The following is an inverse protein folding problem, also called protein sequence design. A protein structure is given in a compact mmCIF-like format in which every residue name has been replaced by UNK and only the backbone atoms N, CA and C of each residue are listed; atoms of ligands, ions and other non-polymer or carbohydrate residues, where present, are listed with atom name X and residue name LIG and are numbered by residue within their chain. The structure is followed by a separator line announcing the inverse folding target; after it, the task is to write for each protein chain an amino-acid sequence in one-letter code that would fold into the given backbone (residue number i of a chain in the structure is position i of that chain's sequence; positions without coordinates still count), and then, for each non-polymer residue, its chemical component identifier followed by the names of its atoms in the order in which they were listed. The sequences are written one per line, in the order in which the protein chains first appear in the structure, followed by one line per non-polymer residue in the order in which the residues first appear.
data_IF_323846140049
#
_entry.id   IF_323846140049
#
_cell.length_a   1.000
_cell.length_b   1.000
_cell.length_c   1.000
_cell.angle_alpha   90.00
_cell.angle_beta   90.00
_cell.angle_gamma   90.00
#
_symmetry.space_group_name_H-M   'P 1'
#
loop_
_entity.id
_entity.type
_entity.pdbx_description
1 polymer ?
#
# COMPACT_ATOMS: atom_id res chain seq x y z
N UNK A 1 -17.82 -13.68 9.93
CA UNK A 1 -16.17 -13.08 9.75
C UNK A 1 -15.59 -12.20 9.59
N UNK A 2 -15.02 -11.29 10.04
CA UNK A 2 -14.59 -10.38 9.21
C UNK A 2 -13.09 -10.19 8.54
N UNK A 3 -13.30 -9.57 7.49
CA UNK A 3 -11.41 -10.23 6.88
C UNK A 3 -10.54 -9.43 7.10
N UNK A 4 -9.15 -9.68 7.14
CA UNK A 4 -7.73 -9.66 7.70
C UNK A 4 -7.18 -8.29 7.21
N UNK A 5 -7.37 -7.28 6.96
CA UNK A 5 -6.64 -6.08 6.15
C UNK A 5 -5.35 -5.56 6.86
N UNK A 6 -3.89 -5.46 6.51
CA UNK A 6 -3.29 -4.44 6.82
C UNK A 6 -3.18 -3.60 6.33
N UNK A 7 -2.45 -2.40 7.08
CA UNK A 7 -2.29 -0.81 6.61
C UNK A 7 -0.69 -0.96 6.77
N UNK A 8 -0.03 -0.38 5.43
CA UNK A 8 1.30 -0.37 5.67
C UNK A 8 1.36 1.36 5.20
N UNK A 9 1.96 2.05 6.58
CA UNK A 9 2.15 3.42 6.12
C UNK A 9 2.98 4.67 5.15
N UNK A 10 2.36 5.24 4.47
CA UNK A 10 4.08 6.22 3.58
C UNK A 10 5.09 6.36 4.54
N UNK A 11 6.08 7.46 4.07
CA UNK A 11 7.41 7.33 4.55
C UNK A 11 7.43 8.12 5.77
N UNK A 12 6.35 8.28 6.47
CA UNK A 12 6.25 9.62 7.83
C UNK A 12 5.33 8.71 9.11
N UNK A 13 5.28 7.54 8.54
CA UNK A 13 4.59 6.62 9.42
C UNK A 13 2.94 6.94 10.20
N UNK A 14 2.41 6.26 11.02
CA UNK A 14 1.52 6.79 11.45
C UNK A 14 0.88 7.88 12.47
N UNK A 15 2.12 8.17 12.63
CA UNK A 15 1.93 9.47 14.09
C UNK A 15 1.65 10.70 13.65
N UNK A 16 2.31 11.39 12.48
CA UNK A 16 1.97 12.46 12.02
C UNK A 16 0.63 12.00 10.70
N UNK A 17 0.39 11.37 10.71
CA UNK A 17 -0.75 10.88 9.53
C UNK A 17 -2.21 11.28 9.80
N UNK A 18 -2.24 12.53 9.62
CA UNK A 18 -3.89 12.71 10.50
C UNK A 18 -4.90 12.44 9.16
N UNK A 19 -4.55 12.37 7.75
CA UNK A 19 -5.02 12.11 6.67
C UNK A 19 -5.48 10.47 6.78
N UNK A 20 -4.90 9.42 7.88
CA UNK A 20 -5.41 8.39 7.92
C UNK A 20 -6.61 8.09 8.67
N UNK A 21 -7.00 9.08 9.38
CA UNK A 21 -8.22 9.30 10.02
C UNK A 21 -9.63 8.57 9.02
N UNK A 22 -9.41 9.48 7.87
CA UNK A 22 -10.20 9.49 6.99
C UNK A 22 -10.43 7.89 6.70
N UNK A 23 -9.50 7.24 6.41
CA UNK A 23 -9.04 5.28 6.12
C UNK A 23 -9.90 4.80 7.09
N UNK A 24 -9.51 5.16 8.87
CA UNK A 24 -10.35 4.11 9.52
C UNK A 24 -11.58 4.47 9.66
N UNK A 25 -11.58 5.25 9.76
CA UNK A 25 -13.61 5.80 10.21
C UNK A 25 -14.36 4.68 9.47
N UNK A 26 -13.91 4.32 7.71
CA UNK A 26 -14.32 4.04 7.11
C UNK A 26 -14.63 2.37 7.41
N UNK A 27 -13.34 2.20 7.11
CA UNK A 27 -12.50 0.40 7.19
C UNK A 27 -12.69 -0.57 8.39
N UNK A 28 -12.45 0.18 9.26
CA UNK A 28 -13.12 -0.19 10.81
C UNK A 28 -14.04 -1.23 11.17
N UNK A 29 -15.25 -0.91 10.67
CA UNK A 29 -16.60 -1.63 10.93
C UNK A 29 -16.40 -2.51 10.16
N UNK A 30 -15.95 -2.30 8.76
CA UNK A 30 -15.62 -3.91 7.76
C UNK A 30 -14.51 -4.69 8.06
N UNK A 31 -13.74 -4.40 8.54
CA UNK A 31 -11.90 -5.37 8.75
C UNK A 31 -11.68 -5.58 9.71
N UNK A 32 -11.36 -6.70 9.71
CA UNK A 32 -10.39 -6.78 11.08
C UNK A 32 -8.62 -6.29 10.71
N UNK A 33 -8.26 -4.64 11.34
CA UNK A 33 -7.13 -4.15 10.42
C UNK A 33 -6.22 -4.03 11.30
N UNK A 34 -4.56 -4.27 10.72
CA UNK A 34 -3.56 -4.37 11.90
C UNK A 34 -2.79 -3.16 11.13
N UNK A 35 -1.99 -2.43 11.44
CA UNK A 35 -1.27 -0.97 11.35
C UNK A 35 -0.14 -1.13 11.40
N UNK A 36 0.30 -1.34 10.08
CA UNK A 36 2.33 -1.49 9.70
C UNK A 36 2.55 -0.44 9.77
N UNK A 37 3.40 0.59 10.91
CA UNK A 37 3.98 2.05 10.55
C UNK A 37 5.38 1.23 9.72
N UNK A 38 5.63 1.77 8.45
CA UNK A 38 6.82 1.54 7.41
C UNK A 38 8.31 1.99 8.30
N UNK A 39 8.25 2.97 9.09
CA UNK A 39 9.47 3.79 10.03
C UNK A 39 9.82 2.35 10.95
N UNK A 40 8.82 2.01 11.74
CA UNK A 40 9.07 0.77 12.70
C UNK A 40 9.40 -0.25 11.90
N UNK A 41 9.05 -0.59 11.29
CA UNK A 41 9.50 -2.01 10.02
C UNK A 41 11.18 -1.53 10.07
N UNK A 42 11.75 -0.34 9.61
CA UNK A 42 12.90 -0.12 9.07
C UNK A 42 14.03 -0.04 10.30
N UNK A 43 13.39 -0.21 11.63
CA UNK A 43 13.90 -0.04 12.87
C UNK A 43 14.97 1.06 12.64
N UNK A 44 14.14 2.64 12.57
CA UNK A 44 14.69 3.84 12.53
C UNK A 44 14.48 4.05 14.00
N UNK A 45 16.31 4.90 14.26
CA UNK A 45 16.53 5.66 15.52
C UNK A 45 15.57 7.38 14.78
N UNK A 46 14.69 7.43 15.30
CA UNK A 46 13.56 8.38 15.24
C UNK A 46 13.85 10.14 15.47
N UNK A 47 15.75 9.95 16.14
CA UNK A 47 15.94 11.05 16.72
C UNK A 47 16.05 12.39 15.60
N UNK A 48 15.93 11.77 14.17
CA UNK A 48 16.16 13.11 12.97
C UNK A 48 15.40 12.63 11.47
N UNK A 49 14.03 13.34 11.96
CA UNK A 49 12.80 13.41 10.54
C UNK A 49 13.05 13.62 9.23
N UNK A 50 14.42 14.22 9.27
CA UNK A 50 14.17 14.78 7.98
C UNK A 50 13.96 14.02 6.59
N UNK A 51 13.45 14.22 5.54
CA UNK A 51 12.84 13.72 4.56
C UNK A 51 13.81 13.04 3.96
N UNK A 52 15.48 13.70 3.53
CA UNK A 52 15.96 13.08 2.89
C UNK A 52 17.08 11.94 3.62
N UNK A 53 16.53 12.09 4.78
CA UNK A 53 17.73 10.89 6.03
C UNK A 53 16.39 10.30 5.85
N UNK A 54 15.47 9.95 5.96
CA UNK A 54 13.94 9.01 5.93
C UNK A 54 14.42 8.33 4.74
N UNK A 55 14.43 8.99 3.77
CA UNK A 55 13.93 8.48 1.97
C UNK A 55 15.89 7.54 2.04
N UNK A 56 17.00 7.90 2.44
CA UNK A 56 18.00 7.37 2.18
C UNK A 56 18.29 6.31 3.31
N UNK A 57 17.55 6.18 4.04
CA UNK A 57 17.48 5.20 4.70
C UNK A 57 16.83 3.69 4.28
N UNK A 58 15.59 4.28 3.84
CA UNK A 58 14.61 2.90 3.66
C UNK A 58 15.33 2.69 2.10
N UNK A 59 16.20 3.28 1.58
CA UNK A 59 16.98 2.76 0.37
C UNK A 59 18.08 2.13 0.22
N UNK A 60 18.46 2.55 1.20
CA UNK A 60 19.76 1.77 1.88
C UNK A 60 19.90 0.29 2.82
N UNK A 61 18.21 -0.74 2.05
CA UNK A 61 18.26 -1.63 2.86
C UNK A 61 17.12 -1.32 3.81
N UNK A 62 16.64 -0.43 4.39
CA UNK A 62 15.56 -0.37 4.78
C UNK A 62 14.18 -0.83 4.40
N UNK A 63 13.87 -0.66 2.92
CA UNK A 63 13.00 -1.95 2.22
C UNK A 63 13.45 -3.32 2.60
N UNK A 64 14.44 -3.99 2.01
CA UNK A 64 14.32 -4.64 2.77
C UNK A 64 14.01 -5.75 3.83
N UNK A 65 15.02 -4.98 4.21
CA UNK A 65 14.70 -5.02 6.28
C UNK A 65 12.84 -5.39 6.49
N UNK A 66 12.09 -4.03 5.88
CA UNK A 66 10.57 -3.93 6.30
C UNK A 66 10.07 -5.40 5.28
N UNK A 67 10.62 -6.06 4.26
CA UNK A 67 10.11 -7.08 3.66
C UNK A 67 10.37 -8.06 4.52
N UNK A 68 11.46 -8.31 4.97
CA UNK A 68 11.84 -9.20 5.70
C UNK A 68 10.83 -9.27 7.11
N UNK A 69 10.45 -8.30 7.97
CA UNK A 69 10.09 -8.56 9.44
C UNK A 69 8.44 -8.53 8.82
N UNK A 70 7.83 -8.22 7.64
CA UNK A 70 6.60 -8.13 7.58
C UNK A 70 6.39 -9.94 7.30
N UNK A 71 7.30 -10.29 6.35
CA UNK A 71 6.79 -12.13 5.97
C UNK A 71 7.33 -12.79 7.25
N UNK A 72 8.23 -12.11 8.66
CA UNK A 72 7.68 -12.63 9.93
C UNK A 72 6.68 -12.27 10.74
N UNK A 73 5.95 -11.40 10.67
CA UNK A 73 4.93 -11.00 11.39
C UNK A 73 3.22 -11.81 10.92
N UNK A 74 3.74 -11.57 9.44
CA UNK A 74 2.53 -12.20 8.77
C UNK A 74 2.36 -13.90 8.10
N UNK A 75 1.14 -14.58 8.71
CA UNK A 75 1.33 -15.76 8.23
C UNK A 75 0.41 -16.39 8.01
N UNK A 76 -1.23 -15.91 7.92
CA UNK A 76 -2.01 -16.08 6.92
C UNK A 76 -2.47 -15.74 5.39
N UNK A 77 -3.74 -15.77 4.82
CA UNK A 77 -4.00 -14.99 3.53
C UNK A 77 -4.22 -13.30 4.00
N UNK A 78 -3.45 -12.62 3.35
CA UNK A 78 -4.53 -10.96 3.81
C UNK A 78 -4.46 -9.80 2.70
N UNK A 79 -5.30 -9.31 2.99
CA UNK A 79 -5.49 -8.12 2.24
C UNK A 79 -4.65 -6.99 2.53
N UNK A 80 -4.15 -5.97 1.38
CA UNK A 80 -2.90 -5.17 2.33
C UNK A 80 -3.34 -3.81 1.54
N UNK A 81 -3.57 -3.04 2.23
CA UNK A 81 -3.35 -0.96 1.91
C UNK A 81 -2.46 -0.78 2.10
N UNK A 82 -1.61 -0.67 1.09
CA UNK A 82 0.12 0.41 1.29
C UNK A 82 0.00 1.32 0.66
N UNK A 83 0.17 2.66 0.83
CA UNK A 83 0.50 3.97 0.85
C UNK A 83 2.27 4.18 0.58
N UNK A 84 2.67 5.07 -0.47
CA UNK A 84 3.98 5.08 -0.66
C UNK A 84 5.02 3.87 -0.18
N UNK A 85 5.97 4.42 0.10
CA UNK A 85 7.29 3.40 0.82
C UNK A 85 6.74 1.85 1.00
N UNK A 86 5.53 2.21 1.85
CA UNK A 86 5.09 0.89 1.88
C UNK A 86 4.10 -0.06 1.08
N UNK A 87 4.19 0.47 -0.02
CA UNK A 87 3.53 -0.31 -1.39
C UNK A 87 4.72 -1.47 -1.29
N UNK A 88 6.18 -1.15 -1.61
CA UNK A 88 7.30 -1.16 -2.42
C UNK A 88 7.54 -2.86 -1.42
N UNK A 89 7.45 -2.12 -0.06
CA UNK A 89 7.33 -3.21 0.99
C UNK A 89 6.43 -4.09 0.26
N UNK A 90 5.09 -4.18 0.76
CA UNK A 90 4.02 -5.09 0.50
C UNK A 90 4.72 -6.05 -1.08
N UNK A 91 4.97 -5.05 -2.25
CA UNK A 91 4.93 -5.77 -3.50
C UNK A 91 6.40 -6.54 -3.15
N UNK A 92 7.21 -6.50 -2.52
CA UNK A 92 8.33 -7.02 -2.47
C UNK A 92 8.07 -8.14 -1.47
N UNK A 93 7.40 -8.03 -0.29
CA UNK A 93 6.67 -8.96 0.85
C UNK A 93 6.04 -10.54 -0.20
N UNK A 94 5.45 -10.06 -1.00
CA UNK A 94 4.37 -10.66 -2.00
C UNK A 94 5.37 -11.62 -3.27
N UNK A 95 6.25 -10.86 -3.60
CA UNK A 95 7.57 -11.57 -4.18
C UNK A 95 8.13 -12.72 -3.74
N UNK A 96 8.13 -12.61 -2.21
CA UNK A 96 9.34 -13.88 -0.98
C UNK A 96 8.25 -14.41 -0.35
N UNK A 97 6.88 -14.65 -1.34
CA UNK A 97 5.90 -15.57 -1.03
C UNK A 97 5.19 -15.45 0.40
N UNK A 98 4.85 -14.24 0.79
CA UNK A 98 3.88 -13.22 1.55
C UNK A 98 2.53 -13.67 1.27
N UNK A 99 1.20 -14.58 1.07
CA UNK A 99 0.56 -14.90 0.92
C UNK A 99 -0.62 -13.73 1.07
N UNK A 100 -0.72 -12.96 0.00
CA UNK A 100 -1.33 -11.43 -0.44
C UNK A 100 -2.99 -11.89 -1.16
N UNK A 101 -4.01 -11.40 -0.98
CA UNK A 101 -5.34 -12.26 -1.73
C UNK A 101 -5.06 -10.84 -2.45
N UNK A 102 -5.27 -9.42 -1.86
CA UNK A 102 -5.36 -8.21 -2.70
C UNK A 102 -4.29 -7.50 -2.31
N UNK A 103 -3.68 -6.84 -3.04
CA UNK A 103 -2.51 -5.62 -2.74
C UNK A 103 -3.24 -4.27 -3.45
N UNK A 104 -3.65 -3.58 -2.60
CA UNK A 104 -3.79 -1.93 -3.17
C UNK A 104 -2.69 -1.11 -2.34
N UNK A 105 -2.59 -0.78 -3.37
CA UNK A 105 -1.24 -0.15 -3.67
C UNK A 105 -0.92 1.28 -4.17
N UNK A 106 -1.01 2.34 -3.46
CA UNK A 106 -1.13 3.64 -3.81
C UNK A 106 -0.27 4.70 -3.63
N UNK A 107 -0.05 5.26 -4.91
CA UNK A 107 1.24 6.48 -4.89
C UNK A 107 2.61 5.65 -4.61
N UNK A 108 2.62 4.36 -4.66
CA UNK A 108 4.00 3.14 -4.13
C UNK A 108 4.88 4.05 -5.14
N UNK A 109 6.10 4.80 -4.38
CA UNK A 109 7.48 4.75 -5.12
C UNK A 109 8.01 3.57 -5.22
N UNK A 110 9.00 3.83 -6.32
CA UNK A 110 9.96 2.76 -6.64
C UNK A 110 9.08 1.25 -7.20
N UNK A 111 7.97 1.59 -7.34
CA UNK A 111 7.25 0.20 -8.26
C UNK A 111 7.97 0.66 -10.00
N UNK A 112 7.90 1.54 -10.31
CA UNK A 112 8.53 1.61 -11.76
C UNK A 112 10.20 1.20 -11.39
N UNK A 113 10.72 0.55 -10.80
CA UNK A 113 12.10 -0.13 -10.92
C UNK A 113 11.98 -1.59 -11.00
N UNK A 114 10.75 -2.21 -10.40
CA UNK A 114 10.08 -3.98 -9.83
C UNK A 114 10.19 -4.31 -11.70
N UNK A 115 10.55 -6.00 -12.10
CA UNK A 115 10.48 -6.27 -13.08
C UNK A 115 9.41 -7.10 -13.39
N UNK A 116 8.93 -7.43 -11.80
CA UNK A 116 7.64 -9.28 -11.81
C UNK A 116 7.06 -8.21 -10.79
N UNK A 117 5.60 -8.94 -11.13
CA UNK A 117 4.55 -8.66 -10.02
C UNK A 117 4.30 -10.03 -9.00
N UNK A 118 4.02 -9.63 -7.99
CA UNK A 118 3.57 -11.12 -7.45
C UNK A 118 2.28 -11.34 -7.50
N UNK A 119 2.28 -12.80 -7.38
CA UNK A 119 1.17 -13.40 -7.44
C UNK A 119 0.09 -13.49 -6.69
N UNK A 120 -1.07 -12.31 -6.89
CA UNK A 120 -2.02 -11.90 -5.82
C UNK A 120 -2.68 -10.45 -7.02
N UNK A 121 -3.86 -10.18 -6.53
CA UNK A 121 -4.46 -9.17 -7.44
C UNK A 121 -3.92 -7.79 -7.22
N UNK A 122 -3.30 -7.19 -7.94
CA UNK A 122 -2.89 -6.24 -7.79
C UNK A 122 -3.56 -4.66 -8.27
N UNK A 123 -4.06 -4.09 -7.42
CA UNK A 123 -4.58 -2.80 -7.72
C UNK A 123 -3.77 -1.20 -7.49
N UNK A 124 -3.51 -0.90 -8.10
CA UNK A 124 -2.24 0.42 -8.17
C UNK A 124 -3.11 1.94 -8.90
N UNK A 125 -2.61 2.39 -7.89
CA UNK A 125 -3.51 3.91 -7.79
C UNK A 125 -2.27 5.02 -7.68
N UNK A 126 -2.07 5.83 -8.52
CA UNK A 126 -1.14 6.82 -9.27
C UNK A 126 -1.94 8.27 -9.19
N UNK A 127 -1.08 9.58 -8.58
CA UNK A 127 -1.90 10.71 -9.53
C UNK A 127 -1.00 11.09 -10.80
N UNK A 128 -1.85 11.64 -11.86
CA UNK A 128 -1.54 11.85 -13.29
C UNK A 128 0.01 12.53 -13.40
N UNK A 129 -0.24 13.65 -12.56
CA UNK A 129 1.04 14.46 -11.95
C UNK A 129 2.28 13.88 -11.23
N UNK A 130 2.25 12.62 -11.01
CA UNK A 130 3.28 11.87 -9.66
C UNK A 130 4.68 12.06 -10.88
N UNK A 131 5.30 12.52 -9.75
CA UNK A 131 6.63 12.12 -10.57
C UNK A 131 7.52 10.68 -10.61
N UNK A 132 7.27 9.79 -9.43
CA UNK A 132 7.34 8.75 -8.88
C UNK A 132 6.57 7.59 -9.81
N UNK A 133 5.37 8.21 -10.43
CA UNK A 133 4.65 6.60 -10.92
C UNK A 133 5.30 6.31 -11.92
N UNK A 134 5.29 4.94 -12.20
CA UNK A 134 5.61 4.04 -13.82
C UNK A 134 5.41 5.14 -14.84
N UNK A 135 6.15 4.55 -15.48
CA UNK A 135 5.08 4.46 -17.19
C UNK A 135 4.87 3.52 -17.42
N UNK A 136 4.26 4.23 -18.88
CA UNK A 136 2.59 3.41 -19.53
C UNK A 136 3.54 2.03 -19.91
N UNK A 137 4.74 1.72 -20.25
CA UNK A 137 5.04 0.70 -20.70
C UNK A 137 5.69 -0.24 -19.16
N UNK A 138 5.60 0.00 -18.22
CA UNK A 138 5.84 -0.60 -17.22
C UNK A 138 4.47 -1.52 -16.44
N UNK A 139 3.57 -0.83 -17.02
CA UNK A 139 2.07 -1.57 -16.35
C UNK A 139 1.64 -2.97 -17.63
N UNK A 140 2.31 -1.88 -18.79
CA UNK A 140 2.20 -3.38 -19.73
C UNK A 140 2.97 -4.58 -19.79
N UNK A 141 3.86 -3.90 -19.53
CA UNK A 141 5.11 -5.35 -19.32
C UNK A 141 4.85 -6.44 -18.30
N UNK A 142 3.98 -5.49 -16.99
CA UNK A 142 3.31 -5.96 -15.88
C UNK A 142 1.99 -6.56 -16.40
N UNK A 143 1.38 -6.14 -17.09
CA UNK A 143 -0.44 -6.29 -17.27
C UNK A 143 -0.94 -6.10 -16.49
N UNK A 144 -0.71 -4.65 -15.92
CA UNK A 144 -1.61 -4.21 -14.61
C UNK A 144 -2.34 -3.02 -15.38
N UNK A 145 -3.58 -2.46 -14.64
CA UNK A 145 -4.50 -1.61 -14.93
C UNK A 145 -3.42 -0.12 -14.43
N UNK A 146 -4.18 0.77 -15.47
CA UNK A 146 -4.07 2.13 -14.96
C UNK A 146 -4.99 3.11 -14.53
N UNK A 147 -4.90 2.72 -12.98
CA UNK A 147 -5.42 3.98 -12.53
C UNK A 147 -5.03 4.85 -12.15
N UNK A 148 -4.90 5.79 -12.77
CA UNK A 148 -4.20 7.61 -12.95
C UNK A 148 -5.31 8.20 -12.66
N UNK A 149 -5.26 9.10 -11.28
CA UNK A 149 -5.93 10.32 -10.80
C UNK A 149 -5.76 11.41 -11.77
N UNK A 150 -6.61 12.18 -12.24
CA UNK A 150 -6.28 13.44 -13.37
C UNK A 150 -6.13 14.58 -12.15
N UNK A 151 -5.21 15.39 -12.69
CA UNK A 151 -4.65 17.10 -11.90
C UNK A 151 -4.29 16.65 -10.51
N UNK A 152 -4.28 15.06 -9.94
CA UNK A 152 -3.52 14.53 -8.64
C UNK A 152 -1.92 14.63 -8.49
N UNK A 153 -1.16 14.66 -7.73
CA UNK A 153 0.68 14.52 -7.40
C UNK A 153 0.09 12.96 -6.15
N UNK A 154 1.62 13.15 -6.01
CA UNK A 154 1.95 11.84 -5.15
C UNK A 154 1.14 11.79 -3.73
N UNK A 155 1.03 12.52 -3.30
CA UNK A 155 0.27 13.12 -1.50
C UNK A 155 -1.14 12.69 -1.75
N UNK A 156 -2.00 12.55 -3.43
CA UNK A 156 -3.38 11.94 -3.58
C UNK A 156 -4.20 11.58 -2.20
N UNK A 157 -3.35 10.45 -1.85
CA UNK A 157 -4.28 9.70 -1.44
C UNK A 157 -3.89 9.93 0.45
N UNK A 158 -4.09 11.30 0.95
CA UNK A 158 -4.17 12.08 2.09
C UNK A 158 -5.31 13.09 1.98
N UNK A 159 -5.90 12.89 0.58
CA UNK A 159 -7.51 13.57 0.38
C UNK A 159 -8.63 12.87 0.69
N UNK A 160 -9.63 13.82 1.46
CA UNK A 160 -10.78 12.81 1.81
C UNK A 160 -11.59 11.77 1.10
N UNK A 161 -11.83 13.07 -0.39
CA UNK A 161 -12.51 12.15 -1.18
C UNK A 161 -11.93 11.28 -2.03
N UNK A 162 -10.58 11.35 -1.85
CA UNK A 162 -9.75 9.84 -3.17
C UNK A 162 -10.16 8.83 -1.53
N UNK A 163 -9.77 8.92 -0.13
CA UNK A 163 -9.81 7.99 0.56
C UNK A 163 -10.97 7.37 0.91
N UNK A 164 -12.28 8.07 0.70
CA UNK A 164 -13.48 7.69 0.81
C UNK A 164 -13.88 6.64 -0.36
N UNK A 165 -13.77 7.10 -1.27
CA UNK A 165 -13.74 6.45 -2.55
C UNK A 165 -13.28 5.37 -2.72
N UNK A 166 -11.94 5.46 -2.09
CA UNK A 166 -10.84 4.39 -2.33
C UNK A 166 -11.72 3.04 -0.83
N UNK A 167 -12.12 3.01 0.13
CA UNK A 167 -12.54 3.20 0.94
C UNK A 167 -13.81 1.88 0.59
N UNK A 168 -14.71 2.61 -0.23
CA UNK A 168 -16.02 2.69 -0.21
C UNK A 168 -16.11 1.35 -1.96
N UNK A 169 -14.90 1.38 -2.37
CA UNK A 169 -13.92 0.59 -3.53
C UNK A 169 -13.54 -0.58 -2.87
N UNK A 170 -12.96 -0.64 -1.83
CA UNK A 170 -12.21 -1.78 -1.04
C UNK A 170 -13.64 -2.69 -0.24
N UNK A 171 -14.47 -1.98 0.20
CA UNK A 171 -15.29 -2.72 0.94
C UNK A 171 -16.45 -3.60 -0.32
N UNK A 172 -16.84 -3.12 -1.06
CA UNK A 172 -17.75 -3.22 -2.28
C UNK A 172 -16.52 -4.69 -2.27
N UNK A 173 -15.53 -4.53 -3.09
CA UNK A 173 -14.54 -5.60 -3.73
C UNK A 173 -14.47 -6.92 -2.54
N UNK A 174 -14.14 -6.36 -1.14
CA UNK A 174 -13.52 -7.46 -0.39
C UNK A 174 -15.24 -7.85 0.22
N UNK A 175 -16.17 -7.24 0.31
CA UNK A 175 -17.27 -8.00 1.37
C UNK A 175 -18.37 -8.31 0.52
N UNK A 176 -18.35 -7.79 -0.47
CA UNK A 176 -20.14 -8.06 -1.31
C UNK A 176 -19.33 -8.99 -2.83
N UNK A 177 -18.28 -8.98 -3.40
CA UNK A 177 -18.16 -9.99 -4.08
C UNK A 177 -18.25 -11.31 -3.42
N UNK A 178 -18.58 -11.95 -2.33
CA UNK A 178 -18.51 -13.12 -1.84
C UNK A 178 -20.26 -13.47 -2.10
N UNK A 179 -20.91 -12.44 -2.79
CA UNK A 179 -22.58 -12.63 -3.11
C UNK A 179 -22.99 -13.18 -4.62
N UNK A 180 -22.02 -13.07 -5.53
CA UNK A 180 -22.47 -13.31 -6.84
C UNK A 180 -22.25 -14.58 -7.43
N UNK A 181 -22.14 -15.72 -6.42
CA UNK A 181 -21.76 -17.17 -7.14
C UNK A 181 -22.83 -17.81 -6.69
N UNK A 182 -24.60 -17.54 -5.51
CA UNK A 182 -25.12 -17.74 -5.54
C UNK A 182 -26.56 -17.08 -6.49
N UNK A 183 -26.42 -17.66 -7.97
CA UNK A 183 -27.67 -17.21 -8.33
C UNK A 183 -27.75 -18.14 -9.29
#
# INVERSE_FOLDING_TARGET
MKKRLIILSDLWGFEEAVWMHSYQKILNPYFEIEYFDSRKLVDLDLSDNSEGRLHARFVNGGIDRGVYKLGLQEKETIIVLAFSVGGVIAWKAGLKGLNISTLYAISSTRLRYEKEKPDCKCVLYFGANDRYKPDAKWFQDLNLDFNLIEDKEHEMYREEDFAESLCQKIIKEQTEAGNQLIN
#
